data_IF_214180145474
#
_entry.id   IF_214180145474
#
_cell.length_a   1.000
_cell.length_b   1.000
_cell.length_c   1.000
_cell.angle_alpha   90.00
_cell.angle_beta   90.00
_cell.angle_gamma   90.00
#
_symmetry.space_group_name_H-M   'P 1'
#
loop_
_entity.id
_entity.type
_entity.pdbx_description
1 polymer ?
#
# COMPACT_ATOMS: atom_id res chain seq x y z
N UNK A 1 -14.12 -0.69 21.59
CA UNK A 1 -14.67 -1.11 22.58
C UNK A 1 -16.33 -1.49 22.10
N UNK A 2 -16.78 -2.77 22.75
CA UNK A 2 -18.19 -3.14 21.92
C UNK A 2 -19.11 -2.08 22.28
N UNK A 3 -18.67 -1.60 23.51
CA UNK A 3 -20.09 -0.46 23.90
C UNK A 3 -19.87 0.84 23.01
N UNK A 4 -19.06 1.24 22.89
CA UNK A 4 -18.72 1.83 21.54
C UNK A 4 -19.75 2.26 20.62
N UNK A 5 -19.15 0.90 19.90
CA UNK A 5 -20.19 0.12 18.49
C UNK A 5 -21.53 0.43 19.02
N UNK A 6 -21.72 -0.16 20.41
CA UNK A 6 -23.60 -0.06 20.66
C UNK A 6 -23.97 1.53 20.41
N UNK A 7 -23.54 2.47 21.44
CA UNK A 7 -23.57 3.29 21.20
C UNK A 7 -23.86 4.70 19.79
N UNK A 8 -22.40 3.87 18.76
CA UNK A 8 -22.18 4.74 17.40
C UNK A 8 -23.63 3.89 16.50
N UNK A 9 -23.70 2.83 17.17
CA UNK A 9 -25.30 2.26 16.10
C UNK A 9 -26.18 2.59 16.13
N UNK A 10 -26.42 2.99 17.82
CA UNK A 10 -27.77 3.91 18.36
C UNK A 10 -27.84 5.42 17.74
N UNK A 11 -26.39 5.79 17.75
CA UNK A 11 -26.61 7.49 17.22
C UNK A 11 -26.84 7.51 15.88
N UNK A 12 -26.30 6.19 14.87
CA UNK A 12 -26.46 6.31 13.46
C UNK A 12 -27.62 5.76 12.80
N UNK A 13 -28.44 5.35 13.65
CA UNK A 13 -29.26 4.76 13.17
C UNK A 13 -30.66 5.30 12.72
N UNK A 14 -31.13 5.52 11.63
CA UNK A 14 -32.24 6.56 10.80
C UNK A 14 -31.33 7.72 10.14
N UNK A 15 -30.34 8.09 10.84
CA UNK A 15 -29.62 9.30 9.86
C UNK A 15 -29.25 9.18 8.76
N UNK A 16 -29.89 9.93 7.80
CA UNK A 16 -29.83 10.72 6.28
C UNK A 16 -28.40 10.83 5.54
N UNK A 17 -27.88 9.92 5.08
CA UNK A 17 -26.69 10.38 4.93
C UNK A 17 -26.90 10.31 2.95
N UNK A 18 -26.02 11.44 2.48
CA UNK A 18 -26.62 11.34 0.70
C UNK A 18 -27.54 11.22 0.21
N UNK A 19 -28.97 11.10 0.97
CA UNK A 19 -30.36 10.77 0.78
C UNK A 19 -30.43 9.77 0.74
N UNK A 20 -29.62 8.72 1.78
CA UNK A 20 -30.27 7.27 2.29
C UNK A 20 -30.39 7.21 3.48
N UNK A 21 -31.45 6.74 4.05
CA UNK A 21 -31.08 6.31 5.45
C UNK A 21 -30.54 5.35 5.95
N UNK A 22 -29.38 5.90 6.82
CA UNK A 22 -28.39 4.52 7.43
C UNK A 22 -28.98 3.71 8.44
N UNK A 23 -28.87 2.35 7.66
CA UNK A 23 -29.50 1.02 8.65
C UNK A 23 -28.26 0.28 8.88
N UNK A 24 -27.68 0.56 10.25
CA UNK A 24 -26.66 -0.14 10.56
C UNK A 24 -27.22 -1.33 11.37
N UNK A 25 -25.98 -2.55 11.70
CA UNK A 25 -26.51 -3.49 11.99
C UNK A 25 -24.92 -4.47 12.59
N UNK A 26 -25.27 -5.09 13.48
CA UNK A 26 -23.98 -6.28 13.66
C UNK A 26 -23.59 -7.00 12.64
N UNK A 27 -22.32 -7.23 12.00
CA UNK A 27 -22.17 -8.47 11.09
C UNK A 27 -21.97 -9.86 11.24
N UNK A 28 -23.06 -10.53 10.77
CA UNK A 28 -23.08 -12.24 11.69
C UNK A 28 -21.75 -12.66 11.29
N UNK A 29 -21.52 -13.29 12.16
CA UNK A 29 -20.29 -14.17 12.28
C UNK A 29 -19.66 -14.92 11.17
N UNK A 30 -18.69 -15.07 10.52
CA UNK A 30 -18.76 -15.50 8.85
C UNK A 30 -17.89 -16.61 9.87
N UNK A 31 -18.24 -18.07 9.99
CA UNK A 31 -17.59 -19.20 10.30
C UNK A 31 -15.99 -19.40 9.71
N UNK A 32 -14.71 -19.38 9.52
CA UNK A 32 -14.10 -19.57 9.02
C UNK A 32 -14.02 -21.06 8.98
N UNK A 33 -13.85 -21.32 7.78
CA UNK A 33 -13.65 -22.90 7.49
C UNK A 33 -12.32 -23.33 8.80
N UNK A 34 -12.28 -25.06 9.06
CA UNK A 34 -11.04 -24.64 9.76
C UNK A 34 -9.57 -25.35 8.88
N UNK A 35 -9.79 -25.55 7.87
CA UNK A 35 -8.94 -25.90 6.60
C UNK A 35 -8.92 -23.90 5.90
N UNK A 36 -7.58 -23.44 6.12
CA UNK A 36 -7.27 -22.34 4.97
C UNK A 36 -7.62 -23.03 4.35
N UNK A 37 -8.72 -22.20 3.01
CA UNK A 37 -8.89 -22.50 1.72
C UNK A 37 -7.77 -22.98 1.16
N UNK A 38 -8.25 -24.39 0.38
CA UNK A 38 -6.81 -24.91 0.05
C UNK A 38 -5.98 -24.24 -1.44
N UNK A 39 -5.16 -23.51 -1.46
CA UNK A 39 -4.71 -22.75 -2.20
C UNK A 39 -3.84 -23.64 -3.13
N UNK A 40 -4.31 -23.99 -4.20
CA UNK A 40 -3.06 -25.12 -5.34
C UNK A 40 -2.07 -24.17 -5.27
N UNK A 41 -0.86 -25.31 -4.84
CA UNK A 41 0.77 -24.87 -5.39
C UNK A 41 1.12 -24.05 -5.79
N UNK A 42 0.64 -23.73 -7.47
CA UNK A 42 0.41 -22.43 -8.84
C UNK A 42 -0.28 -21.35 -7.91
N UNK A 43 -0.86 -21.44 -7.31
CA UNK A 43 -1.48 -20.05 -7.04
C UNK A 43 -0.88 -19.80 -5.42
N UNK A 44 -0.13 -20.48 -5.00
CA UNK A 44 0.23 -20.16 -3.56
C UNK A 44 1.87 -19.15 -3.82
N UNK A 45 2.62 -19.61 -4.80
CA UNK A 45 3.78 -18.55 -5.57
C UNK A 45 3.25 -17.35 -6.10
N UNK A 46 1.91 -17.24 -6.67
CA UNK A 46 1.25 -15.88 -6.86
C UNK A 46 0.91 -15.27 -5.95
N UNK A 47 0.29 -15.89 -4.49
CA UNK A 47 -0.01 -15.04 -3.33
C UNK A 47 0.99 -14.85 -2.36
N UNK A 48 2.25 -15.01 -2.54
CA UNK A 48 3.37 -15.03 -2.22
C UNK A 48 3.04 -13.36 -2.20
N UNK A 49 4.00 -12.11 -1.04
CA UNK A 49 4.38 -10.77 -1.13
C UNK A 49 5.48 -10.70 -2.24
N UNK A 50 5.57 -9.29 -3.04
CA UNK A 50 6.61 -9.46 -4.21
C UNK A 50 7.79 -9.24 -3.19
N UNK A 51 9.27 -10.17 -3.63
CA UNK A 51 10.18 -9.77 -2.58
C UNK A 51 10.20 -8.69 -2.14
N UNK A 52 10.92 -8.70 -0.68
CA UNK A 52 10.80 -7.77 -0.31
C UNK A 52 12.36 -6.74 -0.72
N UNK A 53 11.55 -5.60 -1.30
CA UNK A 53 12.84 -5.11 -2.25
C UNK A 53 13.80 -3.95 -1.33
N UNK A 54 14.35 -4.41 0.06
CA UNK A 54 15.22 -4.30 0.60
C UNK A 54 15.25 -2.37 0.92
N UNK A 55 14.11 -1.62 0.73
CA UNK A 55 13.85 -0.80 0.69
C UNK A 55 12.65 -0.23 2.17
N UNK A 56 12.74 0.66 2.90
CA UNK A 56 11.71 0.87 4.31
C UNK A 56 10.26 1.21 3.60
N UNK A 57 9.60 0.98 4.30
CA UNK A 57 8.28 0.98 3.66
C UNK A 57 7.56 2.53 3.36
N UNK A 58 8.56 3.27 3.40
CA UNK A 58 8.22 4.62 2.89
C UNK A 58 9.50 5.06 2.51
N UNK A 59 10.50 4.73 1.56
CA UNK A 59 11.59 5.31 1.38
C UNK A 59 11.86 6.20 -0.04
N UNK A 60 11.10 7.12 0.52
CA UNK A 60 10.69 8.33 -0.58
C UNK A 60 12.27 8.95 -0.04
N UNK A 61 12.88 9.25 -2.03
CA UNK A 61 13.92 10.51 -1.72
C UNK A 61 13.64 11.91 -0.51
N UNK A 62 14.61 12.59 0.03
CA UNK A 62 14.34 13.70 0.31
C UNK A 62 13.77 14.80 -0.76
N UNK A 63 12.88 15.52 -0.87
CA UNK A 63 11.73 16.61 -1.28
C UNK A 63 13.13 17.49 -2.50
N UNK A 64 13.94 17.94 -1.55
CA UNK A 64 14.70 18.51 -1.94
C UNK A 64 16.05 18.02 -3.06
N UNK A 65 16.53 16.90 -2.47
CA UNK A 65 17.78 15.77 -3.81
C UNK A 65 16.96 15.51 -4.53
N UNK A 66 15.56 15.09 -4.31
CA UNK A 66 15.25 14.33 -6.04
C UNK A 66 14.77 15.42 -7.04
N UNK A 67 14.11 16.86 -6.42
CA UNK A 67 14.06 18.52 -7.22
C UNK A 67 15.49 18.65 -7.84
N UNK A 68 16.41 19.04 -7.17
CA UNK A 68 17.85 19.27 -8.04
C UNK A 68 18.37 18.11 -8.92
N UNK A 69 17.92 16.74 -8.62
CA UNK A 69 18.44 15.68 -9.70
C UNK A 69 17.28 15.42 -10.57
N UNK A 70 16.02 15.93 -10.52
CA UNK A 70 15.22 16.10 -11.66
C UNK A 70 15.74 17.43 -12.25
N UNK A 71 16.03 18.57 -11.77
CA UNK A 71 16.66 19.68 -12.39
C UNK A 71 17.45 19.40 -13.40
N UNK A 72 18.75 18.61 -13.31
CA UNK A 72 19.76 18.50 -13.55
C UNK A 72 19.73 17.46 -14.90
N UNK A 73 18.62 16.17 -14.48
CA UNK A 73 18.89 15.00 -15.24
C UNK A 73 17.46 14.87 -15.89
N UNK A 74 16.18 15.29 -16.00
CA UNK A 74 15.23 15.46 -16.39
C UNK A 74 13.95 14.60 -16.11
N UNK A 75 14.50 12.96 -15.56
CA UNK A 75 13.87 11.98 -15.31
C UNK A 75 14.80 11.01 -14.48
N UNK A 76 14.13 10.15 -13.68
CA UNK A 76 14.55 9.06 -12.98
C UNK A 76 15.28 7.91 -13.44
N UNK A 77 15.88 6.98 -13.29
CA UNK A 77 16.58 5.71 -13.23
C UNK A 77 15.13 5.04 -13.81
N UNK A 78 15.04 3.90 -14.82
CA UNK A 78 14.34 3.23 -14.60
C UNK A 78 14.71 1.77 -13.71
N UNK A 79 13.85 1.36 -12.81
CA UNK A 79 13.83 0.56 -11.99
C UNK A 79 14.41 -0.80 -12.17
N UNK A 80 14.17 -1.15 -13.35
CA UNK A 80 14.49 -2.44 -14.09
C UNK A 80 15.85 -2.03 -15.35
N UNK A 81 16.90 -1.10 -15.07
CA UNK A 81 17.61 -1.20 -16.45
C UNK A 81 19.07 -1.02 -15.17
N UNK A 82 20.26 -1.41 -15.45
CA UNK A 82 21.23 -1.34 -15.15
C UNK A 82 21.48 0.27 -15.47
N UNK A 83 22.37 0.86 -14.70
CA UNK A 83 22.31 2.23 -15.27
C UNK A 83 23.83 2.26 -15.65
N UNK A 84 24.03 3.45 -16.92
CA UNK A 84 24.78 3.39 -18.01
C UNK A 84 26.38 3.45 -17.16
N UNK A 85 27.40 2.69 -17.14
CA UNK A 85 28.64 3.16 -16.16
C UNK A 85 29.21 4.20 -16.67
N UNK A 86 28.85 4.51 -18.38
CA UNK A 86 29.60 5.70 -18.66
C UNK A 86 29.55 6.91 -18.22
N UNK A 87 28.07 6.89 -17.37
CA UNK A 87 27.91 8.26 -16.91
C UNK A 87 28.21 8.50 -15.41
N UNK A 88 29.37 8.34 -14.89
CA UNK A 88 29.91 8.31 -14.01
C UNK A 88 29.19 9.09 -12.71
N UNK A 89 28.96 10.77 -13.12
CA UNK A 89 28.67 11.94 -12.62
C UNK A 89 27.33 11.48 -11.99
N UNK A 90 26.03 11.07 -13.22
CA UNK A 90 25.02 10.69 -12.89
C UNK A 90 24.72 9.64 -11.80
N UNK A 91 25.83 8.38 -12.02
CA UNK A 91 25.90 7.32 -11.28
C UNK A 91 26.30 7.84 -9.93
N UNK A 92 26.96 8.73 -9.11
CA UNK A 92 27.28 9.42 -7.80
C UNK A 92 26.65 10.14 -7.64
N UNK A 93 25.45 10.90 -8.58
CA UNK A 93 24.55 11.65 -7.55
C UNK A 93 23.02 10.72 -7.15
N UNK A 94 23.14 10.11 -7.90
CA UNK A 94 22.08 9.26 -7.73
C UNK A 94 22.57 8.07 -6.57
N UNK A 95 23.51 7.68 -6.23
CA UNK A 95 23.51 6.63 -5.02
C UNK A 95 23.86 7.21 -3.61
N UNK A 96 23.72 8.74 -3.91
CA UNK A 96 24.11 9.58 -2.70
C UNK A 96 22.85 9.31 -1.94
#
# INVERSE_FOLDING_TARGET
>A
SRLDAERSMYSMHGDVYRGCELRVSWARPVTMPPLPFYVPPPLRELAMPDPPSGLPFNAKPQTEELRLFLKKYHDLPKLNVTLDTNDVEMCKDYKK
#
